data_IF_274717275982
#
_entry.id   IF_274717275982
#
_cell.length_a   1.000
_cell.length_b   1.000
_cell.length_c   1.000
_cell.angle_alpha   90.00
_cell.angle_beta   90.00
_cell.angle_gamma   90.00
#
_symmetry.space_group_name_H-M   'P 1'
#
loop_
_entity.id
_entity.type
_entity.pdbx_description
1 polymer ?
#
# COMPACT_ATOMS: atom_id res chain seq x y z
N UNK A 1 -28.98 -7.41 -19.02
CA UNK A 1 -29.03 -7.64 -17.63
C UNK A 1 -28.13 -8.48 -16.69
N UNK A 2 -27.64 -9.53 -16.89
CA UNK A 2 -27.32 -10.91 -16.52
C UNK A 2 -25.52 -10.82 -16.20
N UNK A 3 -24.94 -9.92 -16.86
CA UNK A 3 -23.45 -9.58 -16.79
C UNK A 3 -23.52 -8.34 -15.84
N UNK A 4 -24.43 -7.67 -15.63
CA UNK A 4 -24.53 -5.90 -14.44
C UNK A 4 -24.64 -7.47 -13.58
N UNK A 5 -25.99 -8.43 -13.40
CA UNK A 5 -26.09 -9.34 -11.89
C UNK A 5 -24.70 -9.92 -11.20
N UNK A 6 -24.10 -10.13 -12.40
CA UNK A 6 -22.77 -11.25 -12.24
C UNK A 6 -22.15 -10.35 -11.60
N UNK A 7 -21.28 -8.87 -11.83
CA UNK A 7 -20.38 -7.96 -11.44
C UNK A 7 -21.09 -7.25 -10.43
N UNK A 8 -22.25 -7.25 -9.71
CA UNK A 8 -22.82 -6.91 -8.59
C UNK A 8 -22.61 -7.63 -7.35
N UNK A 9 -23.08 -9.50 -8.21
CA UNK A 9 -22.94 -10.04 -6.88
C UNK A 9 -21.06 -10.51 -6.84
N UNK A 10 -20.16 -10.68 -7.36
CA UNK A 10 -18.67 -10.19 -7.28
C UNK A 10 -18.50 -8.94 -6.31
N UNK A 11 -18.88 -7.86 -6.62
CA UNK A 11 -18.84 -6.66 -5.83
C UNK A 11 -19.17 -6.88 -4.40
N UNK A 12 -20.21 -8.18 -4.25
CA UNK A 12 -20.10 -8.14 -2.71
C UNK A 12 -19.85 -9.27 -2.02
N UNK A 13 -18.96 -9.91 -3.09
CA UNK A 13 -17.94 -11.24 -2.38
C UNK A 13 -17.12 -10.71 -1.82
N UNK A 14 -16.73 -9.53 -2.99
CA UNK A 14 -15.25 -8.81 -2.96
C UNK A 14 -15.31 -7.53 -1.69
N UNK A 15 -16.48 -7.29 -1.00
CA UNK A 15 -16.95 -6.30 -0.03
C UNK A 15 -17.15 -7.04 1.29
N UNK A 16 -17.51 -8.71 1.00
CA UNK A 16 -17.51 -9.58 2.18
C UNK A 16 -15.91 -10.02 2.74
N UNK A 17 -14.84 -9.95 1.56
CA UNK A 17 -13.70 -10.03 1.87
C UNK A 17 -12.59 -9.02 1.72
N UNK A 18 -13.06 -7.96 2.05
CA UNK A 18 -12.32 -6.68 2.49
C UNK A 18 -11.39 -6.21 1.57
N UNK A 19 -11.12 -6.79 0.02
CA UNK A 19 -10.79 -5.91 -1.01
C UNK A 19 -11.56 -4.61 -1.37
N UNK A 20 -11.76 -3.64 -0.21
CA UNK A 20 -12.86 -2.88 -1.45
C UNK A 20 -12.33 -1.85 -2.06
N UNK A 21 -10.87 -1.87 -2.64
CA UNK A 21 -10.52 -1.44 -3.98
C UNK A 21 -11.06 -1.97 -5.11
N UNK A 22 -10.90 -3.69 -5.48
CA UNK A 22 -11.53 -4.14 -6.01
C UNK A 22 -13.21 -4.18 -6.17
N UNK A 23 -14.08 -4.35 -5.00
CA UNK A 23 -15.20 -4.10 -5.00
C UNK A 23 -15.76 -2.79 -5.51
N UNK A 24 -15.22 -2.13 -5.06
CA UNK A 24 -15.48 -0.12 -6.10
C UNK A 24 -15.56 -0.17 -6.97
N UNK A 25 -14.49 -0.80 -7.64
CA UNK A 25 -14.62 -1.06 -8.98
C UNK A 25 -15.84 -1.99 -9.64
N UNK A 26 -15.97 -3.04 -9.12
CA UNK A 26 -17.15 -3.97 -9.44
C UNK A 26 -18.57 -3.37 -8.95
N UNK A 27 -18.83 -2.66 -8.55
CA UNK A 27 -20.14 -1.71 -8.13
C UNK A 27 -20.03 -0.48 -9.16
N UNK A 28 -18.99 -0.14 -9.42
CA UNK A 28 -19.90 1.28 -10.37
C UNK A 28 -19.63 0.56 -11.71
N UNK A 29 -18.63 -0.37 -12.41
CA UNK A 29 -19.36 -1.09 -13.74
C UNK A 29 -20.49 -1.34 -13.49
N UNK A 30 -21.08 -2.15 -12.48
CA UNK A 30 -22.42 -2.88 -12.15
C UNK A 30 -23.54 -2.23 -12.19
N UNK A 31 -23.43 -0.65 -11.42
CA UNK A 31 -24.31 0.09 -11.64
C UNK A 31 -24.71 0.68 -12.97
N UNK A 32 -23.41 1.07 -13.10
CA UNK A 32 -23.34 1.75 -14.83
C UNK A 32 -23.85 0.86 -15.83
N UNK A 33 -23.95 -0.54 -15.87
CA UNK A 33 -24.42 -1.25 -16.99
C UNK A 33 -26.15 -1.48 -16.66
N UNK A 34 -26.52 -1.18 -15.15
CA UNK A 34 -28.09 -1.18 -14.63
C UNK A 34 -28.38 -0.17 -15.26
N UNK A 35 -27.84 0.90 -15.23
CA UNK A 35 -28.43 2.26 -15.50
C UNK A 35 -28.92 2.24 -17.09
N UNK A 36 -27.79 1.91 -17.66
CA UNK A 36 -27.56 2.31 -19.32
C UNK A 36 -28.45 0.67 -19.98
N UNK A 37 -29.19 -0.03 -18.34
CA UNK A 37 -30.07 -1.26 -19.26
C UNK A 37 -31.59 -0.44 -18.60
N UNK A 38 -31.70 0.27 -17.96
CA UNK A 38 -32.84 0.85 -17.54
C UNK A 38 -33.29 2.14 -19.07
N UNK A 39 -32.08 2.65 -19.47
CA UNK A 39 -32.67 3.64 -20.55
C UNK A 39 -33.68 2.93 -21.42
N UNK A 40 -34.57 3.46 -21.78
CA UNK A 40 -35.36 3.48 -22.77
C UNK A 40 -36.59 2.63 -22.73
N UNK A 41 -36.43 2.02 -21.19
CA UNK A 41 -37.96 0.88 -20.46
C UNK A 41 -38.74 1.75 -20.07
N UNK A 42 -40.17 1.70 -19.96
CA UNK A 42 -41.17 2.22 -19.32
C UNK A 42 -41.02 2.37 -17.57
N UNK A 43 -41.35 3.51 -16.79
CA UNK A 43 -41.28 3.24 -15.59
C UNK A 43 -41.85 2.44 -14.75
N UNK A 44 -42.50 1.99 -14.71
CA UNK A 44 -43.35 0.70 -14.23
C UNK A 44 -42.36 -0.59 -14.26
N UNK A 45 -41.81 -0.76 -15.35
CA UNK A 45 -40.50 -2.49 -15.18
C UNK A 45 -39.08 -1.55 -14.41
N UNK A 46 -38.88 -0.38 -14.28
CA UNK A 46 -37.65 0.18 -13.87
C UNK A 46 -37.37 0.41 -12.69
N UNK A 47 -38.67 0.66 -11.93
CA UNK A 47 -38.75 1.44 -10.36
C UNK A 47 -37.90 0.47 -9.42
N UNK A 48 -38.30 -0.52 -9.64
CA UNK A 48 -37.90 -1.79 -8.68
C UNK A 48 -35.89 -2.04 -8.82
N UNK A 49 -35.59 -2.20 -10.29
CA UNK A 49 -34.40 -2.12 -10.65
C UNK A 49 -33.65 -0.93 -9.77
N UNK A 50 -34.05 0.55 -10.05
CA UNK A 50 -33.82 1.30 -9.52
C UNK A 50 -33.44 2.11 -8.05
N UNK A 51 -34.70 1.24 -7.44
CA UNK A 51 -34.41 1.26 -5.87
C UNK A 51 -33.23 0.47 -5.27
N UNK A 52 -32.80 -1.18 -6.64
CA UNK A 52 -31.48 -1.66 -5.92
C UNK A 52 -30.52 -0.96 -6.69
N UNK A 53 -30.86 -0.38 -7.68
CA UNK A 53 -29.41 0.54 -8.18
C UNK A 53 -29.36 1.59 -6.96
N UNK A 54 -29.94 1.99 -6.42
CA UNK A 54 -29.53 3.21 -5.47
C UNK A 54 -29.38 2.48 -4.01
N UNK A 55 -29.52 1.30 -3.81
CA UNK A 55 -28.69 0.33 -2.45
C UNK A 55 -27.52 0.26 -2.94
N UNK A 56 -26.96 0.07 -4.06
CA UNK A 56 -25.84 -0.20 -4.26
C UNK A 56 -25.03 0.84 -4.50
N UNK A 57 -25.49 1.93 -5.07
CA UNK A 57 -24.88 3.54 -4.84
C UNK A 57 -24.36 3.96 -3.42
N UNK A 58 -25.67 3.68 -2.54
CA UNK A 58 -25.20 4.21 -1.06
C UNK A 58 -24.30 3.75 -0.58
N UNK A 59 -23.96 1.64 -1.03
CA UNK A 59 -23.09 1.25 -0.45
C UNK A 59 -21.22 0.85 -1.16
N UNK A 60 -21.81 1.87 -2.92
CA UNK A 60 -20.28 1.92 -3.49
C UNK A 60 -19.74 3.34 -2.32
N UNK A 61 -20.54 4.18 -2.18
CA UNK A 61 -20.25 5.49 -1.12
C UNK A 61 -19.59 5.04 0.03
N UNK A 62 -19.95 4.25 0.70
CA UNK A 62 -19.03 3.98 1.73
C UNK A 62 -18.16 2.97 1.49
N UNK A 63 -17.89 2.18 0.66
CA UNK A 63 -16.71 1.35 0.12
C UNK A 63 -15.81 2.25 -0.16
N UNK A 64 -16.09 3.49 -1.06
CA UNK A 64 -15.29 4.51 -1.23
C UNK A 64 -14.29 5.71 -0.36
N UNK A 65 -15.12 5.75 1.19
CA UNK A 65 -14.28 5.84 1.82
C UNK A 65 -13.19 5.28 2.45
N UNK A 66 -13.59 3.42 2.54
CA UNK A 66 -12.83 2.76 2.89
C UNK A 66 -11.65 2.59 2.46
N UNK A 67 -12.00 2.59 0.60
CA UNK A 67 -10.88 2.15 -0.13
C UNK A 67 -9.93 3.32 -0.25
N UNK A 68 -10.11 4.56 0.06
CA UNK A 68 -9.67 5.91 0.10
C UNK A 68 -9.00 5.78 1.52
N UNK A 69 -9.66 5.11 2.57
CA UNK A 69 -8.18 4.82 3.74
C UNK A 69 -7.40 4.26 3.59
N UNK A 70 -7.49 3.06 2.92
CA UNK A 70 -6.85 1.60 2.37
C UNK A 70 -5.77 1.98 1.10
N UNK A 71 -6.05 2.80 0.55
CA UNK A 71 -5.45 3.02 -0.44
C UNK A 71 -4.14 4.50 0.27
N UNK A 72 -4.94 5.11 1.08
CA UNK A 72 -3.65 5.62 2.15
C UNK A 72 -2.80 5.28 3.04
N UNK A 73 -3.43 4.31 3.37
CA UNK A 73 -2.50 3.01 4.17
C UNK A 73 -1.70 2.15 3.18
N UNK A 74 -1.83 2.05 2.19
CA UNK A 74 -0.90 0.91 1.14
C UNK A 74 -0.47 1.83 0.19
N UNK A 75 -0.70 3.33 0.02
CA UNK A 75 0.43 4.38 -0.99
C UNK A 75 1.57 4.31 0.33
N UNK A 76 2.43 4.08 0.67
CA UNK A 76 3.61 4.23 0.58
C UNK A 76 3.56 5.88 0.92
N UNK A 77 3.30 6.94 2.17
CA UNK A 77 3.94 8.02 1.38
C UNK A 77 5.42 7.82 1.53
N UNK A 78 6.22 8.15 0.58
CA UNK A 78 7.06 8.75 1.01
C UNK A 78 7.32 9.84 1.33
N UNK A 79 8.73 9.78 2.94
CA UNK A 79 8.71 11.17 3.54
C UNK A 79 10.05 11.59 2.85
N UNK A 80 10.00 13.02 2.63
CA UNK A 80 11.32 13.72 2.43
C UNK A 80 11.87 14.05 3.72
N UNK A 81 13.03 13.78 4.27
CA UNK A 81 13.84 14.52 5.39
C UNK A 81 15.40 14.88 5.28
N UNK A 82 15.21 16.52 5.39
CA UNK A 82 15.75 17.56 4.75
C UNK A 82 17.55 17.52 6.21
N UNK A 83 18.26 17.27 5.93
CA UNK A 83 19.53 17.00 6.84
C UNK A 83 20.47 18.76 6.48
N UNK A 84 20.40 19.44 7.01
CA UNK A 84 20.93 20.73 7.13
C UNK A 84 22.07 20.21 7.63
N UNK A 85 23.17 20.83 6.86
CA UNK A 85 24.51 21.24 7.24
C UNK A 85 25.00 21.76 9.01
N UNK A 86 25.98 20.19 8.65
CA UNK A 86 25.99 20.86 10.74
C UNK A 86 25.09 20.51 11.14
N UNK A 87 24.13 19.62 11.13
CA UNK A 87 23.32 19.25 11.85
C UNK A 87 23.17 17.92 12.56
N UNK A 88 22.86 18.24 13.96
CA UNK A 88 23.21 16.79 14.50
C UNK A 88 21.54 16.29 15.31
N UNK A 89 21.99 14.77 15.62
CA UNK A 89 20.58 14.23 15.88
C UNK A 89 20.00 13.34 14.76
N UNK A 90 20.77 12.83 14.00
CA UNK A 90 19.96 12.43 12.74
C UNK A 90 21.12 10.96 12.65
N UNK A 91 20.47 10.28 13.58
CA UNK A 91 21.60 8.51 13.85
C UNK A 91 20.33 7.77 12.97
N UNK A 92 20.92 6.70 12.39
CA UNK A 92 20.14 5.37 11.80
C UNK A 92 18.69 5.05 12.06
N UNK A 93 18.75 4.82 13.64
CA UNK A 93 17.46 5.38 14.47
C UNK A 93 16.65 6.07 14.26
N UNK A 94 16.71 7.34 14.59
CA UNK A 94 16.14 8.49 14.51
C UNK A 94 15.32 8.53 12.92
N UNK A 95 16.44 8.71 11.68
CA UNK A 95 15.78 8.30 10.62
C UNK A 95 14.53 7.34 10.20
N UNK A 96 15.45 6.30 10.42
CA UNK A 96 14.41 5.09 10.40
C UNK A 96 13.13 4.58 11.04
N UNK A 97 13.12 5.09 12.08
CA UNK A 97 12.46 4.64 13.44
C UNK A 97 10.91 4.17 13.03
N UNK A 98 10.67 5.43 12.13
CA UNK A 98 9.03 5.18 11.55
C UNK A 98 8.60 4.09 10.57
N UNK A 99 9.63 3.60 10.12
CA UNK A 99 9.71 2.19 9.38
C UNK A 99 9.99 0.96 10.33
N UNK A 100 10.55 1.19 11.81
CA UNK A 100 10.98 0.28 12.31
C UNK A 100 9.96 -0.38 13.37
N UNK A 101 8.62 0.81 13.80
CA UNK A 101 7.76 0.56 14.81
C UNK A 101 6.49 0.09 13.92
N UNK A 102 6.50 0.27 12.74
CA UNK A 102 5.80 -0.96 12.02
C UNK A 102 5.50 -2.28 12.38
N UNK A 103 6.96 -2.45 12.49
CA UNK A 103 7.05 -4.18 12.79
C UNK A 103 7.31 -4.60 11.21
N UNK A 104 7.20 -6.00 11.47
CA UNK A 104 7.54 -6.91 10.35
C UNK A 104 8.34 -7.12 9.66
N UNK A 105 8.95 -6.63 9.90
CA UNK A 105 11.27 -6.74 8.95
C UNK A 105 11.75 -8.00 9.11
N UNK A 106 11.13 -8.63 8.16
CA UNK A 106 11.95 -9.97 7.05
C UNK A 106 13.46 -9.96 6.55
N UNK A 107 13.78 -9.54 6.15
CA UNK A 107 14.31 -8.97 4.92
C UNK A 107 14.97 -7.44 5.10
N UNK A 108 16.34 -7.35 4.78
CA UNK A 108 16.64 -6.27 4.38
C UNK A 108 17.60 -5.85 3.42
N UNK A 109 17.35 -4.83 2.27
CA UNK A 109 18.28 -4.95 1.18
C UNK A 109 18.39 -3.44 1.15
N UNK A 110 19.90 -3.57 1.42
CA UNK A 110 21.19 -1.90 1.08
C UNK A 110 21.88 -1.95 -0.20
N UNK A 111 21.55 -1.15 -0.95
CA UNK A 111 22.44 -0.88 -2.08
C UNK A 111 23.10 0.59 -1.76
N UNK A 112 24.65 0.63 -1.18
CA UNK A 112 25.23 2.07 -0.78
C UNK A 112 26.88 1.35 -2.06
N UNK A 113 26.85 1.94 -2.77
CA UNK A 113 27.80 2.12 -3.78
C UNK A 113 29.13 2.34 -2.73
N UNK A 114 29.36 3.20 -1.81
CA UNK A 114 30.05 3.36 -1.18
C UNK A 114 31.03 3.00 -0.17
N UNK A 115 30.39 1.86 0.40
CA UNK A 115 30.68 0.79 1.78
C UNK A 115 32.22 0.62 1.17
N UNK A 116 33.27 1.10 1.24
CA UNK A 116 34.48 0.38 1.04
C UNK A 116 35.69 0.84 1.85
N UNK A 117 35.84 2.17 2.45
CA UNK A 117 36.70 2.41 3.90
C UNK A 117 35.86 2.18 5.21
N UNK A 118 37.40 1.85 6.38
CA UNK A 118 36.52 1.59 7.80
C UNK A 118 35.55 2.39 7.93
N UNK A 119 35.46 3.97 8.10
CA UNK A 119 34.53 4.40 8.98
C UNK A 119 32.96 3.84 7.90
N UNK A 120 33.16 3.98 6.66
CA UNK A 120 31.83 3.61 5.93
C UNK A 120 31.38 1.87 6.43
N UNK A 121 32.53 0.87 6.51
CA UNK A 121 31.62 -0.51 6.99
C UNK A 121 31.49 -0.08 8.73
N UNK A 122 32.35 0.84 9.14
CA UNK A 122 31.53 0.81 10.80
C UNK A 122 29.86 1.29 10.89
N UNK A 123 29.79 2.45 9.83
CA UNK A 123 28.74 3.38 9.50
C UNK A 123 27.73 1.80 9.11
N UNK A 124 28.00 1.02 8.32
CA UNK A 124 26.99 -0.16 8.33
C UNK A 124 27.41 -0.77 9.37
N UNK A 125 27.92 -1.22 9.99
CA UNK A 125 27.66 -2.14 11.49
C UNK A 125 26.93 -1.59 12.47
N UNK A 126 26.75 -0.46 12.33
CA UNK A 126 25.96 0.44 13.65
C UNK A 126 24.43 0.65 12.69
N UNK A 127 24.49 0.32 11.69
CA UNK A 127 22.88 0.35 10.83
C UNK A 127 22.15 -1.02 11.34
N UNK A 128 23.13 -1.88 11.27
CA UNK A 128 22.79 -3.65 11.26
C UNK A 128 22.52 -3.27 12.67
N UNK A 129 23.53 -2.96 13.83
CA UNK A 129 22.63 -3.66 15.28
C UNK A 129 21.57 -2.49 15.57
N UNK A 130 21.40 -1.48 14.52
CA UNK A 130 19.92 -1.22 14.96
C UNK A 130 18.79 -1.98 14.54
N UNK A 131 18.73 -2.53 13.41
CA UNK A 131 18.37 -3.53 12.95
C UNK A 131 18.16 -4.89 13.58
N UNK A 132 18.63 -5.39 14.34
CA UNK A 132 19.12 -6.41 15.36
C UNK A 132 18.34 -5.69 16.63
N UNK A 133 18.96 -4.88 17.28
CA UNK A 133 17.88 -4.55 18.22
C UNK A 133 16.97 -3.84 17.98
N UNK A 134 15.89 -3.37 16.85
CA UNK A 134 14.65 -3.40 16.76
C UNK A 134 13.58 -4.11 15.70
N UNK A 135 14.12 -5.08 15.39
CA UNK A 135 13.45 -6.39 14.40
C UNK A 135 13.82 -7.81 14.63
N UNK A 136 14.69 -8.22 15.63
CA UNK A 136 14.42 -9.25 16.38
C UNK A 136 12.99 -9.40 16.74
N UNK A 137 12.85 -10.86 16.80
CA UNK A 137 12.88 -12.22 15.87
C UNK A 137 12.89 -11.85 14.62
N UNK A 138 11.95 -11.08 14.10
CA UNK A 138 11.54 -11.32 12.78
C UNK A 138 12.53 -11.52 11.50
N UNK A 139 13.84 -10.66 11.52
CA UNK A 139 14.71 -9.92 10.56
C UNK A 139 15.77 -11.65 10.60
N UNK A 140 15.79 -12.02 9.24
CA UNK A 140 16.15 -13.15 8.76
C UNK A 140 17.30 -13.01 7.76
N UNK A 141 17.29 -11.91 6.93
CA UNK A 141 18.13 -11.99 6.19
C UNK A 141 18.93 -10.32 5.96
N UNK A 142 19.99 -9.81 5.82
CA UNK A 142 20.22 -8.66 5.39
C UNK A 142 21.24 -8.69 4.14
N UNK A 143 20.89 -8.18 2.73
CA UNK A 143 21.05 -8.02 1.86
C UNK A 143 22.34 -6.88 1.75
N UNK A 144 23.69 -6.75 0.96
CA UNK A 144 24.17 -5.83 1.07
C UNK A 144 24.51 -5.93 -1.04
N UNK A 145 24.43 -5.21 -1.41
CA UNK A 145 25.28 -4.35 -2.50
C UNK A 145 25.90 -3.28 -2.49
N UNK A 146 27.38 -3.50 -3.12
CA UNK A 146 28.18 -2.07 -2.68
C UNK A 146 28.91 -2.34 -3.72
N UNK A 147 29.94 -0.77 -4.19
CA UNK A 147 30.78 -0.97 -5.22
C UNK A 147 32.23 -1.41 -5.44
N UNK A 148 32.64 -2.19 -6.48
CA UNK A 148 33.66 -3.16 -5.81
C UNK A 148 35.00 -2.18 -5.76
N UNK A 149 35.44 -2.33 -4.84
CA UNK A 149 36.58 -1.66 -4.41
C UNK A 149 37.71 -1.62 -4.93
N UNK A 150 38.76 -0.82 -4.97
CA UNK A 150 39.93 -1.31 -5.81
C UNK A 150 41.27 -2.04 -5.02
N UNK A 151 41.56 -2.71 -5.58
CA UNK A 151 42.28 -3.85 -4.64
C UNK A 151 43.61 -3.35 -4.92
N UNK A 152 43.87 -2.62 -3.55
CA UNK A 152 45.49 -1.88 -3.36
C UNK A 152 46.46 -3.23 -3.40
N UNK A 153 47.54 -2.95 -4.68
CA UNK A 153 48.23 -3.58 -5.56
C UNK A 153 49.48 -3.39 -4.56
#
# INVERSE_FOLDING_TARGET
>A
MEAAKDLLKRAVELDKSEKYSEALICYEEGIQNLLRAMEGRPEAEVKDIRKRAESYLARAEEIKKRAKTEKVQSKQQVKYLHIPEGATGYSYYTIFKSCLEKGGITWVEVEDPYIRYNHQVHNFVRFCEMLVKHCLPMLKSVSLLTGVGEVIK
#
